data_IF_902553394319
#
_entry.id   IF_902553394319
#
_cell.length_a   1.000
_cell.length_b   1.000
_cell.length_c   1.000
_cell.angle_alpha   90.00
_cell.angle_beta   90.00
_cell.angle_gamma   90.00
#
_symmetry.space_group_name_H-M   'P 1'
#
loop_
_entity.id
_entity.type
_entity.pdbx_description
1 polymer ?
#
# COMPACT_ATOMS: atom_id res chain seq x y z
N UNK A 1 -14.88 7.26 -12.39
CA UNK A 1 -14.20 8.02 -13.26
C UNK A 1 -13.28 6.89 -13.90
N UNK A 2 -12.84 7.03 -15.12
CA UNK A 2 -11.32 6.30 -15.41
C UNK A 2 -10.39 6.95 -15.39
N UNK A 3 -9.69 6.15 -14.16
CA UNK A 3 -8.41 6.58 -13.92
C UNK A 3 -7.49 7.03 -15.25
N UNK A 4 -6.48 8.13 -15.19
CA UNK A 4 -5.68 8.34 -16.03
C UNK A 4 -4.45 9.12 -15.64
N UNK A 5 -3.49 9.48 -16.89
CA UNK A 5 -2.01 10.12 -15.67
C UNK A 5 -2.07 11.43 -15.33
N UNK A 6 -3.47 12.33 -15.89
CA UNK A 6 -4.06 13.22 -14.74
C UNK A 6 -4.39 13.37 -13.48
N UNK A 7 -4.79 12.45 -12.99
CA UNK A 7 -4.72 11.56 -11.68
C UNK A 7 -3.54 11.73 -11.08
N UNK A 8 -2.44 10.96 -11.73
CA UNK A 8 -1.65 11.07 -10.95
C UNK A 8 -0.59 12.13 -10.58
N UNK A 9 -1.18 13.06 -11.60
CA UNK A 9 -0.15 14.64 -11.53
C UNK A 9 -1.06 15.20 -10.00
N UNK A 10 -2.40 15.17 -10.10
CA UNK A 10 -3.08 15.91 -9.18
C UNK A 10 -2.88 15.20 -8.21
N UNK A 11 -2.91 13.90 -8.00
CA UNK A 11 -2.51 12.71 -6.74
C UNK A 11 -1.21 13.33 -6.14
N UNK A 12 -0.06 13.39 -6.76
CA UNK A 12 0.88 14.12 -6.31
C UNK A 12 1.38 15.60 -6.28
N UNK A 13 0.64 16.54 -6.87
CA UNK A 13 0.42 18.33 -6.24
C UNK A 13 -0.19 18.17 -5.11
N UNK A 14 -1.13 17.11 -4.24
CA UNK A 14 -1.38 17.38 -3.43
C UNK A 14 -0.51 16.73 -2.32
N UNK A 15 0.42 15.70 -2.68
CA UNK A 15 1.03 14.98 -1.87
C UNK A 15 2.27 16.10 -1.61
N UNK A 16 2.89 16.79 -2.42
CA UNK A 16 3.65 17.73 -2.72
C UNK A 16 3.47 18.94 -2.10
N UNK A 17 1.90 19.68 -1.84
CA UNK A 17 1.48 20.96 -0.87
C UNK A 17 1.71 19.96 0.51
N UNK A 18 1.43 18.76 0.48
CA UNK A 18 1.05 18.21 2.05
C UNK A 18 2.65 18.12 3.16
N UNK A 19 3.19 17.78 2.03
CA UNK A 19 4.33 17.46 2.45
C UNK A 19 5.66 18.55 2.39
N UNK A 20 5.51 19.70 1.74
CA UNK A 20 6.12 20.79 1.25
C UNK A 20 7.39 19.98 0.43
N UNK A 21 7.55 19.46 -0.35
CA UNK A 21 8.06 18.66 -1.44
C UNK A 21 7.79 19.05 -2.59
N UNK A 22 9.28 19.00 -3.82
CA UNK A 22 8.89 19.98 -5.19
C UNK A 22 7.98 18.63 -5.98
N UNK A 23 7.12 19.45 -6.74
CA UNK A 23 5.61 18.95 -6.92
C UNK A 23 6.20 18.90 -8.72
N UNK A 24 7.27 19.11 -9.28
CA UNK A 24 7.76 19.07 -10.41
C UNK A 24 8.00 17.32 -11.18
N UNK A 25 7.14 16.98 -12.09
CA UNK A 25 7.83 15.81 -12.64
C UNK A 25 9.12 15.79 -14.13
N UNK A 26 10.03 14.79 -13.73
CA UNK A 26 11.07 15.05 -14.35
C UNK A 26 10.68 14.83 -16.17
N UNK A 27 9.29 13.45 -16.47
CA UNK A 27 9.09 13.36 -17.53
C UNK A 27 7.86 12.85 -17.93
N UNK A 28 7.39 14.26 -18.53
CA UNK A 28 5.85 13.46 -18.69
C UNK A 28 5.15 12.50 -19.41
N UNK A 29 5.89 11.63 -20.00
CA UNK A 29 5.47 10.61 -21.29
C UNK A 29 6.23 9.07 -20.17
N UNK A 30 6.89 9.51 -19.37
CA UNK A 30 7.48 8.37 -18.36
C UNK A 30 5.95 8.33 -17.55
N UNK A 31 5.01 9.17 -16.68
CA UNK A 31 3.66 9.28 -16.17
C UNK A 31 2.81 8.53 -17.29
N UNK A 32 2.75 8.98 -19.06
CA UNK A 32 2.07 8.54 -19.83
C UNK A 32 2.00 7.03 -19.82
N UNK A 33 3.30 6.67 -19.93
CA UNK A 33 3.63 5.01 -20.09
C UNK A 33 3.49 4.49 -19.14
N UNK A 34 2.98 5.06 -17.57
CA UNK A 34 2.52 4.12 -16.25
C UNK A 34 1.09 4.04 -16.89
N UNK A 35 0.12 4.47 -17.36
CA UNK A 35 -1.50 4.39 -17.42
C UNK A 35 -1.60 3.21 -18.94
N UNK A 36 -0.68 3.82 -19.97
CA UNK A 36 -0.46 2.55 -20.73
C UNK A 36 -0.38 1.50 -20.75
N UNK A 37 0.74 1.31 -19.45
CA UNK A 37 1.21 0.24 -19.26
C UNK A 37 -0.36 -0.98 -18.41
N UNK A 38 -1.17 0.05 -17.74
CA UNK A 38 -2.14 -0.30 -16.78
C UNK A 38 -2.95 -1.20 -17.57
N UNK A 39 -2.88 -0.65 -19.12
CA UNK A 39 -3.99 -1.04 -19.99
C UNK A 39 -3.34 -1.62 -21.65
N UNK A 40 -2.19 -2.31 -21.07
CA UNK A 40 -1.82 -2.82 -21.94
C UNK A 40 -2.35 -4.20 -22.25
N UNK A 41 -2.34 -4.34 -24.11
CA UNK A 41 -3.25 -5.13 -24.77
C UNK A 41 -1.83 -6.30 -25.38
N UNK A 42 -2.25 -7.94 -24.96
CA UNK A 42 -1.56 -8.82 -26.25
C UNK A 42 -2.80 -9.67 -27.00
N UNK A 43 -2.81 -9.95 -28.26
CA UNK A 43 -3.59 -10.65 -29.19
C UNK A 43 -5.05 -9.71 -28.71
N UNK A 44 -5.48 -8.64 -28.67
CA UNK A 44 -6.95 -7.79 -28.37
C UNK A 44 -7.32 -8.64 -26.93
N UNK A 45 -6.70 -8.95 -25.69
CA UNK A 45 -6.46 -9.71 -24.72
C UNK A 45 -6.19 -8.77 -24.03
N UNK A 46 -6.82 -7.94 -22.49
CA UNK A 46 -6.35 -7.55 -21.50
C UNK A 46 -5.04 -8.11 -20.98
N UNK A 47 -3.97 -7.68 -21.01
CA UNK A 47 -2.62 -8.30 -19.97
C UNK A 47 -2.67 -8.37 -18.75
N UNK A 48 -4.00 -7.43 -18.16
CA UNK A 48 -4.03 -6.75 -16.48
C UNK A 48 -5.24 -7.40 -16.15
N UNK A 49 -6.26 -8.53 -16.55
CA UNK A 49 -7.62 -8.42 -17.06
C UNK A 49 -8.80 -7.77 -15.16
N UNK A 50 -7.64 -7.80 -13.95
CA UNK A 50 -8.50 -7.75 -12.81
C UNK A 50 -8.12 -6.38 -12.11
N UNK A 51 -9.07 -5.56 -11.91
CA UNK A 51 -8.55 -4.47 -10.60
C UNK A 51 -7.32 -4.69 -10.01
N UNK A 52 -6.96 -5.50 -9.63
CA UNK A 52 -5.76 -5.72 -8.44
C UNK A 52 -4.76 -6.25 -9.34
N UNK A 53 -4.96 -6.85 -10.61
CA UNK A 53 -4.01 -6.69 -11.81
C UNK A 53 -3.14 -5.00 -12.20
N UNK A 54 -4.15 -4.41 -12.70
CA UNK A 54 -3.66 -2.73 -12.98
C UNK A 54 -3.42 -1.94 -12.10
N UNK A 55 -3.95 -2.51 -10.46
CA UNK A 55 -3.36 -1.82 -9.38
C UNK A 55 -1.82 -2.32 -9.12
N UNK A 56 -1.34 -3.67 -9.18
CA UNK A 56 -0.03 -3.94 -8.82
C UNK A 56 0.48 -3.34 -10.34
N UNK A 57 0.65 -3.14 -11.51
CA UNK A 57 1.22 -2.35 -12.20
C UNK A 57 1.19 -0.93 -12.33
N UNK A 58 0.12 -0.48 -11.77
CA UNK A 58 0.65 1.49 -11.38
C UNK A 58 1.12 1.95 -10.35
N UNK A 59 1.61 0.59 -9.22
CA UNK A 59 2.30 0.68 -8.41
C UNK A 59 3.58 0.29 -8.45
N UNK A 60 3.80 -0.66 -8.79
CA UNK A 60 5.31 -0.86 -9.44
C UNK A 60 5.81 0.04 -10.40
N UNK A 61 4.96 0.76 -11.31
CA UNK A 61 5.30 1.53 -12.55
C UNK A 61 6.00 2.82 -11.87
N UNK A 62 5.05 3.29 -11.02
CA UNK A 62 5.23 4.74 -10.54
C UNK A 62 6.57 4.64 -9.65
N UNK A 63 6.79 3.54 -8.90
CA UNK A 63 8.05 3.21 -7.97
C UNK A 63 9.17 3.34 -8.47
N UNK A 64 9.18 2.49 -9.59
CA UNK A 64 10.51 2.19 -10.39
C UNK A 64 10.61 3.08 -11.90
N UNK A 65 9.74 4.18 -11.90
CA UNK A 65 10.03 4.92 -12.94
C UNK A 65 10.45 6.18 -12.69
N UNK A 66 10.07 6.47 -11.25
CA UNK A 66 10.68 7.00 -10.43
C UNK A 66 10.05 8.74 -11.12
N UNK A 67 8.53 9.11 -11.70
CA UNK A 67 8.55 9.73 -13.04
C UNK A 67 8.95 11.20 -11.85
N UNK A 68 8.70 11.34 -10.91
CA UNK A 68 9.04 12.74 -9.80
C UNK A 68 9.90 13.09 -9.38
N UNK A 69 10.19 14.28 -9.22
CA UNK A 69 11.27 14.53 -8.66
C UNK A 69 11.66 14.42 -6.90
N UNK A 70 10.47 14.11 -6.17
CA UNK A 70 10.67 13.56 -4.95
C UNK A 70 8.92 12.67 -5.03
N UNK A 71 8.50 12.23 -3.73
CA UNK A 71 7.45 11.59 -3.36
C UNK A 71 6.91 10.74 -4.09
N UNK A 72 7.95 10.03 -4.70
CA UNK A 72 7.59 9.08 -6.16
C UNK A 72 6.70 7.45 -5.58
N UNK A 73 7.43 7.20 -4.31
CA UNK A 73 6.68 6.37 -3.23
C UNK A 73 5.48 6.64 -2.39
N UNK A 74 5.25 7.96 -2.23
CA UNK A 74 4.08 8.75 -1.74
C UNK A 74 3.01 8.28 -2.30
N UNK A 75 3.31 8.63 -3.80
CA UNK A 75 2.83 9.45 -4.46
C UNK A 75 1.68 7.48 -5.85
N UNK A 76 2.71 6.86 -5.66
CA UNK A 76 2.47 5.66 -5.45
C UNK A 76 1.35 4.83 -4.95
N UNK A 77 1.65 4.65 -3.64
CA UNK A 77 0.70 4.86 -2.57
C UNK A 77 -0.63 4.91 -2.62
N UNK A 78 -0.48 6.71 -2.88
CA UNK A 78 -2.04 7.05 -3.10
C UNK A 78 -2.79 7.18 -4.72
N UNK A 79 -1.66 7.07 -5.60
CA UNK A 79 -2.21 6.56 -6.99
C UNK A 79 -3.18 4.80 -6.33
N UNK A 80 -2.64 4.16 -6.17
CA UNK A 80 -3.28 2.95 -5.34
C UNK A 80 -4.32 2.91 -4.94
N UNK A 81 -4.49 3.51 -3.95
CA UNK A 81 -5.49 3.57 -3.27
C UNK A 81 -6.22 4.21 -3.84
N UNK A 82 -6.63 5.79 -4.51
CA UNK A 82 -7.44 6.15 -5.27
C UNK A 82 -7.96 5.58 -6.09
N UNK A 83 -7.13 4.42 -6.99
CA UNK A 83 -7.60 3.74 -8.13
C UNK A 83 -8.78 2.86 -7.79
N UNK A 84 -8.27 2.01 -6.66
CA UNK A 84 -8.53 1.14 -6.09
C UNK A 84 -10.33 1.73 -5.42
N UNK A 85 -10.28 2.75 -4.57
CA UNK A 85 -11.62 3.63 -4.16
C UNK A 85 -12.83 3.81 -5.54
N UNK A 86 -12.01 4.21 -6.82
CA UNK A 86 -12.71 4.58 -8.23
C UNK A 86 -13.27 3.40 -8.42
N UNK A 87 -12.69 1.63 -7.87
CA UNK A 87 -13.38 0.82 -8.15
C UNK A 87 -14.65 -0.09 -7.03
N UNK A 88 -14.52 0.75 -5.95
CA UNK A 88 -14.98 0.64 -4.81
C UNK A 88 -14.44 -0.55 -3.78
N UNK A 89 -13.32 -0.27 -3.91
CA UNK A 89 -12.27 -1.27 -2.80
C UNK A 89 -11.84 -0.35 -2.27
N UNK A 90 -11.51 -0.45 -0.95
CA UNK A 90 -10.78 0.06 -0.22
C UNK A 90 -9.60 -0.52 0.15
N UNK A 91 -8.45 0.50 0.26
CA UNK A 91 -7.03 0.02 0.65
C UNK A 91 -6.61 0.56 1.90
N UNK A 92 -6.24 -0.09 3.02
CA UNK A 92 -5.97 -0.18 4.69
C UNK A 92 -4.15 -0.20 4.11
N UNK A 93 -4.35 1.29 4.35
CA UNK A 93 -2.39 1.60 4.60
C UNK A 93 -1.75 1.40 5.90
N UNK A 94 -0.57 0.70 6.04
CA UNK A 94 0.00 0.23 6.97
C UNK A 94 1.30 1.04 7.04
N UNK A 95 2.13 0.60 8.16
CA UNK A 95 3.94 1.29 8.31
C UNK A 95 4.64 0.29 7.36
N UNK A 96 4.36 -1.14 7.13
CA UNK A 96 4.63 -2.07 6.29
C UNK A 96 4.73 -1.87 4.44
N UNK A 97 3.43 -0.80 4.03
CA UNK A 97 3.38 -0.72 2.73
C UNK A 97 4.71 0.38 2.49
N UNK A 98 5.15 1.04 3.44
CA UNK A 98 6.01 1.69 2.94
C UNK A 98 7.31 0.66 2.84
N UNK A 99 7.82 -0.11 3.74
CA UNK A 99 8.77 -1.01 4.03
C UNK A 99 8.56 -1.94 2.32
N UNK A 100 7.60 -2.38 1.85
CA UNK A 100 7.20 -3.09 0.70
C UNK A 100 7.16 -2.22 -0.21
N UNK A 101 6.94 -0.70 -0.51
CA UNK A 101 7.46 -0.18 -1.90
C UNK A 101 9.04 0.04 -2.01
N UNK A 102 9.63 0.26 -0.49
CA UNK A 102 10.86 0.49 -0.60
C UNK A 102 12.07 -1.38 -1.32
N UNK A 103 11.33 -2.12 -0.94
CA UNK A 103 11.66 -3.35 -1.24
C UNK A 103 11.68 -3.61 -3.00
N UNK A 104 10.04 -3.22 -3.60
CA UNK A 104 10.27 -3.30 -4.50
C UNK A 104 11.35 -2.16 -5.41
N UNK A 105 11.64 -1.04 -5.22
CA UNK A 105 12.29 0.06 -5.70
C UNK A 105 13.87 -0.76 -5.95
N UNK A 106 14.23 -2.04 -4.89
CA UNK A 106 15.63 -2.68 -4.90
C UNK A 106 15.56 -3.94 -5.10
N UNK A 107 14.88 -4.23 -6.08
CA UNK A 107 14.44 -4.86 -6.92
C UNK A 107 15.12 -5.24 -7.99
N UNK A 108 16.63 -5.68 -8.14
CA UNK A 108 17.17 -5.70 -9.57
C UNK A 108 16.47 -6.50 -10.87
N UNK A 109 16.15 -6.09 -12.09
CA UNK A 109 15.19 -6.71 -13.48
C UNK A 109 16.17 -7.74 -13.66
N UNK A 110 17.07 -8.25 -13.52
CA UNK A 110 18.26 -9.10 -13.77
C UNK A 110 17.82 -10.97 -13.23
N UNK A 111 17.05 -10.36 -11.46
CA UNK A 111 17.14 -11.35 -10.55
C UNK A 111 15.70 -12.38 -11.02
N UNK A 112 14.43 -11.40 -11.39
CA UNK A 112 13.38 -12.17 -11.25
C UNK A 112 12.65 -11.31 -12.24
N UNK A 113 11.52 -12.24 -13.15
CA UNK A 113 10.63 -11.88 -13.94
C UNK A 113 9.95 -10.67 -13.65
N UNK A 114 9.54 -9.36 -14.41
CA UNK A 114 8.41 -8.49 -13.96
C UNK A 114 7.19 -8.66 -13.77
N UNK A 115 6.52 -10.21 -13.99
CA UNK A 115 5.54 -11.01 -13.89
C UNK A 115 5.62 -11.63 -12.31
N UNK A 116 6.60 -12.06 -11.91
CA UNK A 116 6.51 -12.65 -10.77
C UNK A 116 6.28 -11.68 -9.87
N UNK A 117 7.35 -10.68 -9.78
CA UNK A 117 7.12 -9.28 -9.32
C UNK A 117 5.66 -8.71 -9.35
N UNK A 118 5.13 -8.53 -10.08
CA UNK A 118 3.93 -8.06 -10.19
C UNK A 118 2.36 -9.16 -9.03
N UNK A 119 3.09 -10.56 -9.43
CA UNK A 119 2.25 -11.39 -8.92
C UNK A 119 2.58 -11.34 -7.28
N UNK A 120 3.48 -10.67 -6.95
CA UNK A 120 3.48 -10.84 -5.06
C UNK A 120 2.79 -9.28 -4.73
N UNK A 121 3.10 -8.32 -5.58
CA UNK A 121 2.11 -7.28 -5.83
C UNK A 121 0.60 -7.43 -5.38
N UNK A 122 -0.02 -7.85 -6.36
CA UNK A 122 -1.19 -8.34 -6.54
C UNK A 122 -1.89 -9.24 -5.12
N UNK A 123 -0.87 -9.85 -4.89
CA UNK A 123 -1.23 -10.60 -3.56
C UNK A 123 -0.91 -9.62 -2.51
N UNK A 124 0.00 -8.75 -2.12
CA UNK A 124 -0.14 -7.90 -1.07
C UNK A 124 -0.96 -6.49 -0.84
N UNK A 125 -1.47 -6.56 -2.36
CA UNK A 125 -3.02 -5.32 -2.50
C UNK A 125 -4.35 -6.23 -2.01
N UNK A 126 -4.18 -7.56 -2.39
CA UNK A 126 -5.68 -8.39 -2.21
C UNK A 126 -5.32 -8.57 -0.71
N UNK A 127 -4.43 -8.58 -0.07
CA UNK A 127 -4.51 -8.83 1.16
C UNK A 127 -4.52 -7.64 2.23
N UNK A 128 -4.30 -6.50 1.62
CA UNK A 128 -4.35 -4.48 2.35
C UNK A 128 -5.88 -4.31 1.54
N UNK A 129 -6.61 -5.18 1.11
CA UNK A 129 -7.77 -4.32 0.50
C UNK A 129 -9.27 -5.27 1.34
N UNK A 130 -10.30 -4.44 0.74
CA UNK A 130 -11.42 -4.38 1.42
C UNK A 130 -12.91 -4.40 0.29
N UNK A 131 -13.59 -4.45 0.34
CA UNK A 131 -14.67 -4.13 -0.71
C UNK A 131 -15.85 -3.01 0.01
N UNK A 132 -15.76 -2.11 -0.18
CA UNK A 132 -16.76 -0.72 0.32
C UNK A 132 -17.55 -1.12 1.07
N UNK A 133 -18.02 -2.75 1.33
CA UNK A 133 -19.13 -3.38 2.02
C UNK A 133 -18.87 -3.88 2.52
N UNK A 134 -17.56 -4.10 2.65
CA UNK A 134 -16.80 -5.50 3.74
C UNK A 134 -17.17 -4.75 5.52
N UNK A 135 -17.37 -5.74 5.95
CA UNK A 135 -16.42 -5.18 7.50
C UNK A 135 -15.39 -5.13 7.68
N UNK A 136 -15.09 -4.09 7.89
CA UNK A 136 -13.41 -3.61 8.05
C UNK A 136 -13.03 -4.26 8.98
N UNK A 137 -13.36 -4.49 10.84
CA UNK A 137 -12.73 -5.19 11.58
C UNK A 137 -12.77 -6.80 11.16
N UNK A 138 -13.78 -7.19 9.94
CA UNK A 138 -12.95 -8.95 9.82
C UNK A 138 -11.58 -8.67 8.98
N UNK A 139 -11.38 -7.86 8.17
CA UNK A 139 -9.88 -7.43 7.75
C UNK A 139 -8.56 -7.21 8.18
N UNK A 140 -8.80 -6.06 9.12
CA UNK A 140 -7.70 -5.88 10.38
C UNK A 140 -7.69 -7.20 10.93
N UNK A 141 -8.70 -7.95 11.43
CA UNK A 141 -8.98 -9.16 11.84
C UNK A 141 -8.16 -10.43 11.39
N UNK A 142 -7.89 -10.18 10.03
CA UNK A 142 -7.94 -11.13 8.94
C UNK A 142 -5.62 -10.82 9.01
N UNK A 143 -5.70 -9.43 8.88
CA UNK A 143 -4.33 -9.31 9.10
C UNK A 143 -3.71 -9.56 10.17
N UNK A 144 -4.12 -9.05 11.60
CA UNK A 144 -3.92 -9.07 12.58
C UNK A 144 -3.54 -10.71 13.04
N UNK A 145 -4.29 -11.66 12.74
CA UNK A 145 -4.84 -13.13 12.44
C UNK A 145 -3.03 -13.39 12.22
N UNK A 146 -2.44 -13.33 10.95
CA UNK A 146 -1.22 -13.81 10.48
C UNK A 146 -0.17 -13.33 11.55
N UNK A 147 -0.18 -12.54 12.13
CA UNK A 147 0.52 -11.45 13.08
C UNK A 147 0.35 -12.37 14.53
N UNK A 148 -0.92 -12.59 14.88
CA UNK A 148 -0.98 -13.55 15.88
C UNK A 148 -0.36 -15.08 16.02
N UNK A 149 -0.35 -15.39 14.64
CA UNK A 149 -0.12 -16.67 14.38
C UNK A 149 1.63 -17.01 15.19
N UNK A 150 1.73 -15.78 13.82
CA UNK A 150 3.92 -16.10 13.98
C UNK A 150 4.06 -15.30 15.27
N UNK A 151 3.43 -14.75 16.27
CA UNK A 151 3.77 -14.53 17.29
C UNK A 151 3.62 -15.62 18.55
N UNK A 152 2.95 -16.51 18.02
CA UNK A 152 2.15 -17.59 18.79
C UNK A 152 3.19 -19.14 18.38
N UNK A 153 3.25 -19.22 17.31
CA UNK A 153 4.49 -20.03 16.73
C UNK A 153 6.10 -19.77 17.69
N UNK A 154 6.28 -18.20 17.53
CA UNK A 154 7.61 -18.29 18.21
C UNK A 154 7.76 -18.17 19.54
N UNK A 155 6.36 -18.01 20.28
CA UNK A 155 6.23 -18.08 21.61
C UNK A 155 6.45 -19.50 22.07
N UNK A 156 5.85 -20.53 20.91
CA UNK A 156 5.67 -22.35 20.96
C UNK A 156 7.27 -22.67 21.06
N UNK A 157 8.19 -21.84 19.87
CA UNK A 157 9.81 -22.39 20.06
C UNK A 157 10.68 -21.66 21.09
N UNK A 158 10.57 -21.04 21.50
CA UNK A 158 11.16 -20.28 22.60
C UNK A 158 11.76 -18.88 21.71
N UNK A 159 11.32 -18.72 20.50
CA UNK A 159 12.35 -17.42 19.57
C UNK A 159 11.66 -16.15 19.78
N UNK A 160 12.08 -15.59 20.81
CA UNK A 160 11.94 -13.98 21.25
C UNK A 160 12.20 -13.24 19.53
N UNK A 161 13.47 -13.37 19.02
CA UNK A 161 13.96 -12.63 17.82
C UNK A 161 12.98 -13.34 16.87
N UNK A 162 12.08 -13.63 16.37
CA UNK A 162 11.11 -14.18 15.42
C UNK A 162 9.68 -12.38 15.80
N UNK A 163 10.20 -12.48 16.86
CA UNK A 163 8.44 -11.59 17.45
C UNK A 163 9.23 -10.34 17.23
N UNK A 164 10.54 -9.73 17.03
CA UNK A 164 10.60 -8.98 16.96
C UNK A 164 11.02 -8.24 15.33
N UNK A 165 11.67 -9.86 14.78
CA UNK A 165 11.58 -9.48 13.30
C UNK A 165 10.21 -9.35 12.84
N UNK A 166 9.35 -9.88 13.20
CA UNK A 166 7.89 -9.64 12.47
C UNK A 166 7.14 -7.99 12.49
N UNK A 167 7.82 -7.28 13.60
CA UNK A 167 7.34 -6.15 14.44
C UNK A 167 8.04 -5.09 13.42
N UNK A 168 9.28 -5.48 13.59
CA UNK A 168 10.07 -4.82 12.34
C UNK A 168 9.71 -4.35 11.32
N UNK A 169 9.89 -5.42 10.49
CA UNK A 169 8.89 -6.19 9.11
C UNK A 169 7.80 -5.28 9.24
N UNK A 170 6.78 -5.41 10.16
CA UNK A 170 5.56 -4.68 10.14
C UNK A 170 5.50 -3.42 10.09
N UNK A 171 6.08 -2.42 11.00
CA UNK A 171 6.03 -1.00 11.41
C UNK A 171 6.98 -0.34 10.90
N UNK A 172 8.14 -1.14 10.05
CA UNK A 172 9.20 -0.56 9.25
C UNK A 172 10.28 0.53 9.55
N UNK A 173 10.42 -0.67 10.95
CA UNK A 173 11.10 0.55 12.36
C UNK A 173 12.38 0.70 11.64
N UNK A 174 13.39 -0.45 11.18
CA UNK A 174 14.54 0.33 10.53
C UNK A 174 14.63 1.04 9.10
N UNK A 175 13.05 1.16 8.21
CA UNK A 175 13.07 2.07 8.10
C UNK A 175 12.61 3.34 8.40
N UNK A 176 12.11 3.43 9.29
CA UNK A 176 12.07 5.04 9.82
C UNK A 176 11.77 4.48 11.70
N UNK A 177 13.39 4.58 12.28
CA UNK A 177 13.60 4.41 13.62
C UNK A 177 12.48 5.29 14.53
N UNK A 178 11.90 6.82 13.87
CA UNK A 178 10.80 7.43 14.89
C UNK A 178 9.41 6.55 15.04
N UNK A 179 9.25 5.53 14.19
CA UNK A 179 8.10 4.32 14.48
C UNK A 179 8.94 3.52 15.65
N UNK A 180 9.17 3.82 16.39
CA UNK A 180 9.83 3.02 17.84
C UNK A 180 8.14 2.93 18.35
N UNK A 181 7.62 0.94 18.66
CA UNK A 181 6.46 1.11 19.00
C UNK A 181 6.85 1.80 20.71
N UNK A 182 5.43 2.35 20.64
CA UNK A 182 5.74 3.15 22.65
C UNK A 182 6.00 1.92 23.38
N UNK A 183 5.61 0.69 23.00
CA UNK A 183 6.02 -0.48 24.28
C UNK A 183 6.24 -1.53 23.72
N UNK A 184 7.49 -2.27 24.71
CA UNK A 184 8.54 -2.79 24.42
C UNK A 184 7.52 -4.32 25.06
N UNK A 185 8.18 -5.32 24.26
CA UNK A 185 7.68 -7.40 25.08
C UNK A 185 6.12 -7.34 24.42
N UNK A 186 5.86 -8.54 24.57
CA UNK A 186 4.67 -8.95 24.23
C UNK A 186 3.17 -8.39 24.68
N UNK A 187 3.27 -7.57 25.72
CA UNK A 187 1.98 -7.35 26.16
C UNK A 187 1.55 -5.42 25.68
N UNK A 188 3.01 -5.38 25.44
CA UNK A 188 2.90 -3.86 24.90
C UNK A 188 2.38 -4.01 23.76
N UNK A 189 3.21 -5.05 22.85
CA UNK A 189 2.73 -5.27 21.61
C UNK A 189 1.12 -5.64 20.81
N UNK A 190 0.51 -6.37 22.05
CA UNK A 190 -0.70 -6.68 21.85
C UNK A 190 -1.83 -5.08 22.12
N UNK A 191 -1.50 -3.71 22.72
CA UNK A 191 -2.17 -3.10 23.17
C UNK A 191 -1.90 -1.77 22.10
N UNK A 192 -0.71 -2.13 21.28
CA UNK A 192 -0.75 -1.27 20.18
C UNK A 192 -1.21 -1.70 18.98
N UNK A 193 -1.69 -3.13 18.67
CA UNK A 193 -2.35 -3.59 17.99
C UNK A 193 -3.64 -3.15 18.31
N UNK A 194 -4.27 -3.23 19.27
CA UNK A 194 -5.32 -2.74 19.98
C UNK A 194 -5.92 -1.40 19.42
N UNK A 195 -5.12 -0.63 19.39
CA UNK A 195 -4.58 0.77 19.41
C UNK A 195 -4.91 0.88 17.40
N UNK A 196 -4.34 0.23 16.95
CA UNK A 196 -4.09 0.48 15.51
C UNK A 196 -5.98 0.14 14.70
N UNK A 197 -6.15 -0.77 15.69
CA UNK A 197 -7.81 -1.75 15.20
C UNK A 197 -8.64 -0.21 15.93
N UNK A 198 -8.38 0.43 16.56
CA UNK A 198 -9.08 1.87 17.10
C UNK A 198 -8.92 2.95 16.60
N UNK A 199 -7.38 3.07 15.61
CA UNK A 199 -7.16 4.41 14.60
C UNK A 199 -8.31 3.88 13.37
N UNK A 200 -7.90 2.54 12.91
CA UNK A 200 -8.70 2.19 11.75
C UNK A 200 -10.42 2.44 12.01
N UNK A 201 -10.63 2.05 13.20
CA UNK A 201 -12.35 2.55 13.57
C UNK A 201 -12.35 4.27 13.27
N UNK A 202 -11.73 4.99 13.79
CA UNK A 202 -11.61 6.39 13.55
C UNK A 202 -11.34 6.72 12.04
N UNK A 203 -10.56 6.38 11.27
CA UNK A 203 -10.56 6.28 9.63
C UNK A 203 -11.74 5.98 8.97
N UNK A 204 -12.23 5.05 9.20
CA UNK A 204 -13.64 4.62 8.95
C UNK A 204 -14.76 5.41 8.78
N UNK A 205 -14.83 5.85 10.54
CA UNK A 205 -15.90 7.09 10.80
C UNK A 205 -15.53 8.32 9.94
N UNK A 206 -14.53 8.92 9.17
CA UNK A 206 -13.94 9.51 8.77
C UNK A 206 -14.55 9.42 6.99
N UNK A 207 -14.44 8.41 6.60
CA UNK A 207 -14.86 7.73 5.21
C UNK A 207 -15.84 7.91 5.28
N UNK A 208 -16.47 7.27 6.24
CA UNK A 208 -18.67 7.73 5.92
C UNK A 208 -18.91 8.78 5.92
N UNK A 209 -17.85 9.82 6.89
CA UNK A 209 -18.67 10.96 6.91
C UNK A 209 -18.55 11.89 5.50
N UNK A 210 -16.97 11.49 4.68
CA UNK A 210 -16.70 12.27 3.49
C UNK A 210 -17.48 11.97 2.39
N UNK A 211 -18.04 10.25 2.30
CA UNK A 211 -18.62 9.55 1.64
C UNK A 211 -20.18 10.05 2.13
N UNK A 212 -20.60 10.84 2.98
CA UNK A 212 -21.79 11.03 3.08
C UNK A 212 -21.75 12.64 2.55
N UNK A 213 -20.92 13.55 2.35
CA UNK A 213 -20.87 14.57 1.63
C UNK A 213 -20.69 14.70 0.56
N UNK A 214 -20.03 13.83 0.35
CA UNK A 214 -20.08 13.77 -1.52
C UNK A 214 -21.28 13.52 -2.25
N UNK A 215 -22.43 13.36 -1.27
CA UNK A 215 -23.85 13.02 -2.00
C UNK A 215 -24.34 13.52 -2.31
N UNK A 216 -24.07 15.00 -2.00
CA UNK A 216 -25.32 16.32 -2.36
C UNK A 216 -24.50 16.89 -3.76
#
# INVERSE_FOLDING_TARGET
MKFTYKNIIEIHEKIAKNYSIDSNYLNINAIKSIVYRMNDNFNNSDIYPTIYDKAAVLFMRIIRCHPFIDGNKRTALASLSEYLVDNNIVYLTFPSDIRFSVEIAKIHSNNISDSHILKNIKRWIMFHTANSNDDIDIIIDRQLSLIKTIIGVAKNKNRPSMIDKTFDYWYATDIYPYYTPSYSGLEGIMQELEMEKVFFKQVDSLIELILKVGRK
#
